data_IF_000240199735
#
_entry.id   IF_000240199735
#
_cell.length_a   1.000
_cell.length_b   1.000
_cell.length_c   1.000
_cell.angle_alpha   90.00
_cell.angle_beta   90.00
_cell.angle_gamma   90.00
#
_symmetry.space_group_name_H-M   'P 1'
#
loop_
_entity.id
_entity.type
_entity.pdbx_description
1 polymer ?
#
# COMPACT_ATOMS: atom_id res chain seq x y z
N UNK A 1 20.37 8.18 -1.31
CA UNK A 1 19.38 6.91 -1.11
C UNK A 1 19.17 6.54 -2.02
N UNK A 2 19.28 5.29 -2.62
CA UNK A 2 19.00 4.99 -3.99
C UNK A 2 17.89 4.85 -4.75
N UNK A 3 17.72 3.56 -5.01
CA UNK A 3 16.23 3.50 -6.09
C UNK A 3 15.07 2.71 -5.17
N UNK A 4 14.00 3.15 -5.71
CA UNK A 4 13.01 2.41 -4.50
C UNK A 4 13.03 0.76 -4.53
N UNK A 5 13.57 0.24 -5.53
CA UNK A 5 13.89 -1.21 -5.72
C UNK A 5 14.89 -1.98 -4.74
N UNK A 6 15.69 -0.58 -4.42
CA UNK A 6 16.87 -1.29 -2.96
C UNK A 6 16.48 -1.04 -1.68
N UNK A 7 15.01 -0.86 -1.59
CA UNK A 7 14.44 -0.10 -0.49
C UNK A 7 13.12 -0.99 -0.02
N UNK A 8 12.26 -1.03 -1.06
CA UNK A 8 11.33 -1.72 -0.91
C UNK A 8 11.20 -3.46 -0.55
N UNK A 9 10.12 -3.83 0.39
CA UNK A 9 10.09 -4.91 0.31
C UNK A 9 9.38 -5.95 -0.60
N UNK A 10 9.96 -7.18 -1.26
CA UNK A 10 8.94 -7.69 -2.24
C UNK A 10 7.83 -8.31 -1.36
N UNK A 11 7.55 -8.35 0.30
CA UNK A 11 6.18 -9.15 0.21
C UNK A 11 5.24 -8.23 0.48
N UNK A 12 3.78 -8.48 -0.46
CA UNK A 12 2.56 -7.81 -0.37
C UNK A 12 1.84 -8.61 0.04
N UNK A 13 0.32 -7.95 0.42
CA UNK A 13 -0.49 -8.60 0.83
C UNK A 13 -2.01 -7.78 -0.41
N UNK A 14 -2.47 -9.25 -1.55
CA UNK A 14 -3.24 -8.95 -2.36
C UNK A 14 -4.36 -9.35 -1.87
N UNK A 15 -5.02 -8.35 -2.06
CA UNK A 15 -6.45 -8.74 -1.80
C UNK A 15 -7.32 -8.11 -3.15
N UNK A 16 -8.65 -8.90 -3.21
CA UNK A 16 -9.67 -8.43 -4.10
C UNK A 16 -10.65 -7.48 -3.71
N UNK A 17 -10.86 -7.16 -5.24
CA UNK A 17 -11.89 -6.02 -4.77
C UNK A 17 -13.31 -6.36 -4.04
N UNK A 18 -13.67 -7.97 -4.18
CA UNK A 18 -14.88 -8.34 -3.69
C UNK A 18 -14.73 -8.97 -2.15
N UNK A 19 -13.67 -8.94 -1.60
CA UNK A 19 -12.70 -9.21 -0.67
C UNK A 19 -13.77 -8.62 1.04
N UNK A 20 -14.07 -8.70 1.84
CA UNK A 20 -14.31 -7.97 3.19
C UNK A 20 -13.12 -7.06 4.02
N UNK A 21 -13.45 -5.90 4.53
CA UNK A 21 -12.70 -5.39 4.90
C UNK A 21 -11.91 -6.34 5.73
N UNK A 22 -12.11 -6.78 6.76
CA UNK A 22 -12.26 -7.65 7.86
C UNK A 22 -11.25 -8.71 7.22
N UNK A 23 -11.66 -9.12 5.82
CA UNK A 23 -10.47 -10.66 5.73
C UNK A 23 -9.26 -9.52 5.22
N UNK A 24 -9.50 -8.52 4.49
CA UNK A 24 -8.27 -7.51 4.21
C UNK A 24 -7.43 -7.24 5.64
N UNK A 25 -8.10 -6.52 6.69
CA UNK A 25 -7.12 -6.01 7.46
C UNK A 25 -6.72 -7.67 8.50
N UNK A 26 -7.36 -8.91 8.28
CA UNK A 26 -6.68 -9.80 9.03
C UNK A 26 -5.47 -10.29 8.23
N UNK A 27 -5.54 -9.86 6.58
CA UNK A 27 -4.30 -10.67 6.22
C UNK A 27 -2.86 -9.61 6.60
N UNK A 28 -3.06 -8.23 6.61
CA UNK A 28 -2.22 -7.07 6.88
C UNK A 28 -1.49 -7.65 8.29
N UNK A 29 -2.87 -7.84 9.14
CA UNK A 29 -2.13 -7.56 10.26
C UNK A 29 -1.18 -9.02 10.60
N UNK A 30 -1.82 -10.01 10.09
CA UNK A 30 -0.56 -11.43 10.19
C UNK A 30 0.87 -10.77 9.24
N UNK A 31 0.56 -10.17 8.23
CA UNK A 31 2.24 -9.94 7.75
C UNK A 31 2.29 -8.46 8.27
N UNK A 32 2.06 -8.25 9.20
CA UNK A 32 2.34 -6.64 9.68
C UNK A 32 2.86 -5.50 8.88
N UNK A 33 1.67 -5.99 7.95
CA UNK A 33 1.89 -4.51 6.97
C UNK A 33 0.73 -3.39 6.78
N UNK A 34 1.09 -2.34 6.70
CA UNK A 34 -0.11 -1.05 7.18
C UNK A 34 -0.93 -1.08 5.39
N UNK A 35 -0.87 -1.78 4.62
CA UNK A 35 -1.55 -1.48 3.07
C UNK A 35 -1.44 -3.03 2.54
N UNK A 36 -2.67 -2.90 1.55
CA UNK A 36 -2.88 -4.16 0.51
C UNK A 36 -2.67 -3.55 -0.24
N UNK A 37 -2.36 -4.07 -2.12
CA UNK A 37 -2.60 -3.98 -3.09
C UNK A 37 -3.73 -4.62 -3.79
N UNK A 38 -4.33 -4.00 -4.40
CA UNK A 38 -6.19 -4.49 -5.05
C UNK A 38 -6.09 -4.97 -6.44
N UNK A 39 -5.78 -6.31 -6.44
CA UNK A 39 -5.79 -6.77 -7.96
C UNK A 39 -7.02 -7.38 -8.01
N UNK A 40 -7.16 -6.60 -9.54
CA UNK A 40 -8.91 -7.32 -10.25
C UNK A 40 -8.25 -8.19 -11.27
N UNK A 41 -8.23 -9.43 -11.64
CA UNK A 41 -7.68 -10.40 -12.44
C UNK A 41 -6.08 -10.08 -12.83
N UNK A 42 -5.16 -10.03 -11.89
CA UNK A 42 -4.13 -9.71 -11.95
C UNK A 42 -4.18 -8.26 -12.02
N UNK A 43 -4.94 -7.40 -12.41
CA UNK A 43 -4.41 -5.56 -12.78
C UNK A 43 -4.62 -5.06 -11.28
N UNK A 44 -3.78 -4.09 -11.16
CA UNK A 44 -3.57 -2.79 -9.74
C UNK A 44 -4.56 -2.15 -10.07
N UNK A 45 -5.87 -2.33 -8.68
CA UNK A 45 -7.34 -1.30 -9.56
C UNK A 45 -7.07 -0.26 -7.66
N UNK A 46 -6.20 -0.60 -6.92
CA UNK A 46 -6.80 0.37 -5.74
C UNK A 46 -5.32 -0.27 -4.93
N UNK A 47 -5.14 0.36 -4.06
CA UNK A 47 -4.96 0.12 -2.68
C UNK A 47 -5.64 0.72 -1.51
N UNK A 48 -5.36 -0.37 -0.62
CA UNK A 48 -6.05 -0.33 0.95
C UNK A 48 -5.16 -0.09 1.94
N UNK A 49 -5.57 0.98 2.71
CA UNK A 49 -4.13 1.12 4.09
C UNK A 49 -5.33 1.48 5.10
N UNK A 50 -4.31 1.06 6.35
CA UNK A 50 -5.00 1.06 7.77
C UNK A 50 -5.88 2.01 8.06
N UNK A 51 -5.24 3.32 7.08
CA UNK A 51 -6.20 4.95 7.21
C UNK A 51 -7.67 4.60 6.94
N UNK A 52 -7.95 3.69 5.86
CA UNK A 52 -8.80 3.36 5.24
C UNK A 52 -9.79 2.81 6.00
N UNK A 53 -8.73 1.71 7.02
CA UNK A 53 -9.56 0.68 7.73
C UNK A 53 -10.12 1.34 8.78
N UNK A 54 -9.42 2.30 9.53
CA UNK A 54 -9.62 3.58 10.39
C UNK A 54 -10.93 4.53 10.04
N UNK A 55 -11.22 4.87 8.97
CA UNK A 55 -12.18 5.40 8.98
C UNK A 55 -13.37 4.71 8.53
N UNK A 56 -13.13 3.34 8.33
CA UNK A 56 -14.42 2.48 7.94
C UNK A 56 -14.94 1.82 9.35
N UNK A 57 -13.86 2.09 10.19
CA UNK A 57 -14.43 1.70 11.67
C UNK A 57 -14.90 3.22 12.85
N UNK A 58 -14.81 4.10 12.16
CA UNK A 58 -15.39 5.48 12.96
C UNK A 58 -16.64 5.26 11.80
N UNK A 59 -16.51 4.94 10.54
CA UNK A 59 -17.90 5.00 10.04
C UNK A 59 -18.92 3.69 10.34
N UNK A 60 -18.34 3.22 11.04
CA UNK A 60 -19.55 2.02 11.96
C UNK A 60 -19.79 1.04 11.03
N UNK A 61 -19.10 0.86 10.03
CA UNK A 61 -19.68 -0.41 8.79
C UNK A 61 -19.42 -1.47 9.86
N UNK A 62 -19.52 -2.14 8.97
CA UNK A 62 -19.20 -4.02 9.48
C UNK A 62 -18.76 -4.26 8.34
N UNK A 63 -17.18 -4.71 9.04
CA UNK A 63 -16.39 -5.03 8.47
C UNK A 63 -16.41 -6.75 7.97
N UNK A 64 -17.13 -6.88 8.43
CA UNK A 64 -17.43 -8.52 7.93
C UNK A 64 -18.58 -8.57 6.41
N UNK A 65 -18.81 -7.27 6.18
CA UNK A 65 -20.09 -6.68 5.37
C UNK A 65 -19.24 -6.01 4.07
N UNK A 66 -19.02 -5.03 4.41
CA UNK A 66 -17.75 -3.82 3.81
C UNK A 66 -17.25 -4.49 2.84
N UNK A 67 -16.90 -4.13 1.34
CA UNK A 67 -16.33 -4.73 0.99
C UNK A 67 -15.14 -3.72 0.31
N UNK A 68 -13.72 -4.11 0.02
CA UNK A 68 -12.54 -3.56 -0.49
C UNK A 68 -12.71 -2.10 -1.17
N UNK A 69 -13.07 -2.61 -2.32
CA UNK A 69 -13.89 -1.55 -3.51
C UNK A 69 -14.34 -0.82 -3.07
N UNK A 70 -15.08 -0.63 -2.16
CA UNK A 70 -15.78 0.71 -1.41
C UNK A 70 -15.48 1.64 -0.60
N UNK A 71 -14.01 0.64 0.34
CA UNK A 71 -12.82 1.54 0.60
C UNK A 71 -11.42 1.80 0.18
N UNK A 72 -11.08 1.43 -0.93
CA UNK A 72 -9.73 1.50 -1.42
C UNK A 72 -9.58 2.48 -1.58
N UNK A 73 -8.58 3.20 -2.35
CA UNK A 73 -7.99 4.69 -3.29
C UNK A 73 -8.02 3.76 -4.41
N UNK A 74 -8.93 3.92 -5.16
CA UNK A 74 -8.75 3.86 -6.60
C UNK A 74 -7.99 4.46 -7.26
N UNK A 75 -7.21 3.78 -8.67
CA UNK A 75 -6.27 4.42 -9.52
C UNK A 75 -4.96 4.87 -8.43
N UNK A 76 -4.51 4.12 -7.61
CA UNK A 76 -3.35 4.85 -6.98
C UNK A 76 -1.98 5.51 -7.85
N UNK A 77 -1.76 6.22 -7.88
CA UNK A 77 -0.32 6.84 -7.89
C UNK A 77 0.85 5.66 -7.93
N UNK A 78 1.77 5.19 -8.44
CA UNK A 78 2.49 4.19 -8.85
C UNK A 78 3.64 4.86 -8.42
N UNK A 79 4.65 3.87 -8.31
CA UNK A 79 6.17 3.92 -8.51
C UNK A 79 6.60 2.82 -9.27
N UNK A 80 7.78 3.01 -10.21
CA UNK A 80 8.82 1.76 -10.69
C UNK A 80 9.61 1.77 -9.87
N UNK A 81 10.08 0.61 -9.70
CA UNK A 81 11.55 0.17 -8.91
C UNK A 81 12.84 1.41 -9.12
N UNK A 82 12.84 1.74 -10.63
CA UNK A 82 14.30 2.24 -10.73
C UNK A 82 13.82 4.20 -10.39
N UNK A 83 12.04 4.41 -10.06
CA UNK A 83 12.48 5.61 -9.37
C UNK A 83 13.40 6.02 -8.26
N UNK A 84 13.53 7.37 -7.97
CA UNK A 84 14.24 7.65 -6.88
C UNK A 84 13.22 7.54 -5.95
N UNK A 85 14.09 6.92 -4.77
CA UNK A 85 13.89 7.00 -3.34
C UNK A 85 13.33 8.43 -2.50
N UNK A 86 14.49 9.16 -3.25
CA UNK A 86 13.68 11.07 -2.79
C UNK A 86 12.99 11.20 -3.33
N UNK A 87 12.46 10.84 -4.64
CA UNK A 87 11.19 11.47 -4.88
C UNK A 87 10.08 11.08 -4.96
N UNK A 88 9.93 9.30 -4.21
CA UNK A 88 8.92 8.75 -3.31
C UNK A 88 8.74 9.52 -2.45
N UNK A 89 9.95 9.94 -1.60
CA UNK A 89 9.54 10.60 -0.46
C UNK A 89 8.81 12.04 -0.68
N UNK A 90 8.80 12.64 -1.65
CA UNK A 90 8.53 13.73 -2.01
C UNK A 90 6.68 14.00 -2.27
N UNK A 91 6.86 12.37 -2.81
CA UNK A 91 5.42 12.67 -3.45
C UNK A 91 4.61 11.95 -2.52
N UNK A 92 5.20 11.14 -1.35
CA UNK A 92 4.27 11.04 -0.32
C UNK A 92 3.85 12.32 0.43
N UNK A 93 4.89 12.98 0.44
CA UNK A 93 4.81 14.01 1.46
C UNK A 93 3.89 15.35 0.46
N UNK A 94 3.73 15.35 -0.35
CA UNK A 94 3.13 16.59 -1.26
C UNK A 94 1.54 16.15 -1.22
N UNK A 95 1.35 14.64 -1.35
CA UNK A 95 0.08 14.47 -1.29
C UNK A 95 -0.55 13.25 -0.09
N UNK A 96 -0.07 13.56 0.82
CA UNK A 96 -0.48 12.97 2.36
C UNK A 96 -0.76 11.60 2.07
N UNK A 97 -0.16 10.65 1.90
CA UNK A 97 -0.34 9.27 1.56
C UNK A 97 1.40 8.63 2.20
N UNK A 98 1.10 7.71 2.43
CA UNK A 98 2.41 6.95 3.03
C UNK A 98 2.97 5.62 2.71
N UNK A 99 2.29 5.06 1.22
CA UNK A 99 2.51 3.84 0.91
C UNK A 99 2.08 4.39 -0.81
N UNK A 100 3.47 3.49 -1.61
CA UNK A 100 2.65 3.68 -3.15
C UNK A 100 3.27 2.27 -3.60
N UNK A 101 2.53 1.22 -4.68
CA UNK A 101 2.36 0.37 -4.99
C UNK A 101 3.52 0.86 -6.15
N UNK A 102 4.62 -0.68 -6.10
CA UNK A 102 5.38 -0.25 -7.05
C UNK A 102 5.36 -1.39 -8.19
N UNK A 103 5.06 -0.87 -9.36
CA UNK A 103 4.91 -1.10 -10.50
C UNK A 103 6.01 -1.31 -11.61
N UNK A 104 6.43 -2.66 -12.44
CA UNK A 104 7.41 -2.72 -13.01
C UNK A 104 6.71 -3.70 -13.98
N UNK A 105 6.59 -3.52 -15.83
CA UNK A 105 6.20 -3.77 -16.85
C UNK A 105 4.69 -3.91 -16.73
N UNK A 106 3.92 -3.45 -15.93
CA UNK A 106 2.98 -3.25 -15.95
C UNK A 106 2.44 -4.65 -14.95
N UNK A 107 3.65 -4.98 -14.01
CA UNK A 107 3.43 -6.13 -12.89
C UNK A 107 2.99 -5.11 -11.38
N UNK A 108 2.91 -5.63 -10.49
CA UNK A 108 2.91 -4.86 -9.29
C UNK A 108 3.71 -5.99 -8.51
N UNK A 109 5.09 -5.43 -8.13
CA UNK A 109 6.10 -6.06 -7.40
C UNK A 109 6.67 -5.67 -6.25
N UNK A 110 5.81 -4.53 -5.76
CA UNK A 110 5.44 -4.72 -3.98
C UNK A 110 5.20 -3.20 -3.70
N UNK A 111 5.24 -2.99 -2.62
CA UNK A 111 4.97 -1.60 -2.27
C UNK A 111 5.65 -1.06 -1.53
N UNK A 112 6.19 0.41 -1.38
CA UNK A 112 7.35 1.23 -0.59
C UNK A 112 5.99 1.73 0.62
N UNK A 113 6.71 2.16 1.73
CA UNK A 113 5.92 2.95 2.66
C UNK A 113 6.97 4.01 2.98
N UNK A 114 6.73 5.37 3.68
CA UNK A 114 7.31 6.27 3.91
C UNK A 114 8.22 5.79 5.23
N UNK A 115 8.29 4.88 6.08
CA UNK A 115 8.40 4.47 6.92
C UNK A 115 9.80 3.65 6.44
N UNK A 116 9.70 2.74 5.10
CA UNK A 116 11.14 2.14 4.68
C UNK A 116 12.11 2.81 4.11
N UNK A 117 10.90 4.12 3.46
CA UNK A 117 12.37 5.91 2.92
C UNK A 117 12.76 5.67 3.76
N UNK A 118 12.31 6.68 5.03
CA UNK A 118 12.81 7.04 6.01
C UNK A 118 14.02 6.50 6.92
N UNK A 119 13.38 5.20 7.14
CA UNK A 119 14.64 3.98 7.88
C UNK A 119 15.91 4.27 7.36
N UNK A 120 15.93 3.94 5.49
CA UNK A 120 16.84 3.98 4.52
C UNK A 120 17.50 5.45 4.29
N UNK A 121 16.75 6.42 4.71
CA UNK A 121 17.38 7.43 4.56
C UNK A 121 18.23 8.08 5.70
N UNK A 122 17.81 7.47 6.89
CA UNK A 122 18.37 7.66 8.16
C UNK A 122 19.39 6.54 8.83
N UNK A 123 19.46 5.54 8.05
CA UNK A 123 20.46 4.36 8.09
C UNK A 123 20.13 3.86 9.61
N UNK A 124 18.74 3.61 10.20
CA UNK A 124 18.04 3.18 11.51
C UNK A 124 17.57 2.13 11.61
N UNK A 125 17.48 1.66 12.41
CA UNK A 125 16.26 0.07 12.89
C UNK A 125 14.86 0.74 13.33
N UNK A 126 13.90 0.61 13.12
CA UNK A 126 12.76 1.37 13.82
C UNK A 126 11.78 0.47 13.43
#
# INVERSE_FOLDING_TARGET
MGSIGDVMSGEIVVVAPEDTLGEAAERMAEQGVGSSVVLDSGRLIGILTERDLLKAVAGRVHTSEARVREWMTSDPVTASETDSADEAIRTMLDNGFRHLPVVTAGRTVGVVSLRELMRAALQVDV
#
